data_IF_809011289767
#
_entry.id   IF_809011289767
#
_cell.length_a   1.000
_cell.length_b   1.000
_cell.length_c   1.000
_cell.angle_alpha   90.00
_cell.angle_beta   90.00
_cell.angle_gamma   90.00
#
_symmetry.space_group_name_H-M   'P 1'
#
loop_
_entity.id
_entity.type
_entity.pdbx_description
1 polymer ?
#
# COMPACT_ATOMS: atom_id res chain seq x y z
N UNK A 1 26.08 -0.63 8.40
CA UNK A 1 24.58 -1.69 7.82
C UNK A 1 24.82 -2.65 6.71
N UNK A 2 25.73 -3.95 7.49
CA UNK A 2 26.18 -5.10 5.77
C UNK A 2 24.14 -5.18 5.15
N UNK A 3 23.93 -5.00 3.75
CA UNK A 3 22.65 -5.58 3.34
C UNK A 3 23.16 -7.04 2.78
N UNK A 4 22.23 -8.15 2.82
CA UNK A 4 22.44 -9.44 2.44
C UNK A 4 22.03 -10.08 1.22
N UNK A 5 22.14 -10.29 0.52
CA UNK A 5 21.14 -10.99 -0.41
C UNK A 5 20.81 -12.66 -0.56
N UNK A 6 19.46 -13.36 0.03
CA UNK A 6 18.90 -14.24 0.42
C UNK A 6 17.78 -14.80 -1.21
N UNK A 7 18.22 -16.02 -1.44
CA UNK A 7 16.91 -16.55 -1.95
C UNK A 7 15.78 -16.96 -1.13
N UNK A 8 14.21 -16.82 -1.82
CA UNK A 8 13.45 -17.53 -1.11
C UNK A 8 13.37 -18.38 -0.07
N UNK A 9 14.26 -19.14 -0.16
CA UNK A 9 14.20 -20.91 0.66
C UNK A 9 14.57 -19.65 2.55
N UNK A 10 15.60 -18.76 2.30
CA UNK A 10 15.74 -18.13 3.59
C UNK A 10 14.58 -17.00 4.18
N UNK A 11 13.63 -16.68 3.59
CA UNK A 11 12.48 -16.04 3.49
C UNK A 11 11.44 -16.72 4.02
N UNK A 12 11.38 -18.44 3.61
CA UNK A 12 10.64 -19.28 3.47
C UNK A 12 10.93 -19.85 5.30
N UNK A 13 12.11 -20.37 5.92
CA UNK A 13 12.44 -20.72 6.69
C UNK A 13 12.66 -19.46 8.13
N UNK A 14 12.40 -18.30 7.71
CA UNK A 14 12.85 -17.12 8.94
C UNK A 14 11.36 -17.01 9.10
N UNK A 15 10.11 -16.91 7.98
CA UNK A 15 8.98 -17.14 8.64
C UNK A 15 8.37 -17.85 9.73
N UNK A 16 8.58 -19.19 9.11
CA UNK A 16 8.22 -20.81 9.81
C UNK A 16 8.69 -20.84 11.02
N UNK A 17 9.87 -20.29 11.46
CA UNK A 17 10.47 -19.99 12.75
C UNK A 17 10.36 -18.70 13.35
N UNK A 18 9.96 -17.74 13.23
CA UNK A 18 9.49 -16.56 13.85
C UNK A 18 7.98 -17.07 14.48
N UNK A 19 7.81 -18.39 15.57
CA UNK A 19 6.69 -18.03 16.36
C UNK A 19 6.17 -16.75 17.13
N UNK A 20 7.13 -15.66 16.97
CA UNK A 20 6.44 -14.22 18.03
C UNK A 20 5.78 -13.34 16.85
N UNK A 21 5.59 -13.93 15.60
CA UNK A 21 5.03 -13.11 14.46
C UNK A 21 5.21 -12.01 13.88
N UNK A 22 5.49 -11.36 12.83
CA UNK A 22 5.86 -10.37 11.67
C UNK A 22 5.16 -9.46 11.54
N UNK A 23 5.27 -8.29 11.19
CA UNK A 23 4.67 -7.20 10.54
C UNK A 23 4.94 -7.13 9.52
N UNK A 24 3.54 -7.32 7.94
CA UNK A 24 4.15 -7.18 6.72
C UNK A 24 3.61 -5.31 6.77
N UNK A 25 4.72 -5.10 5.20
CA UNK A 25 4.30 -4.13 4.77
C UNK A 25 3.91 -4.15 3.06
N UNK A 26 2.96 -3.80 2.59
CA UNK A 26 2.44 -4.40 1.09
C UNK A 26 2.56 -2.57 0.12
N UNK A 27 3.18 -3.06 -0.71
CA UNK A 27 2.74 -1.76 -2.11
C UNK A 27 1.92 -1.98 -3.11
N UNK A 28 1.60 -1.07 -3.80
CA UNK A 28 0.95 -1.63 -5.02
C UNK A 28 1.60 -2.87 -5.51
N UNK A 29 1.99 -3.63 -5.74
CA UNK A 29 2.65 -4.81 -6.32
C UNK A 29 1.95 -5.99 -6.20
N UNK A 30 1.16 -6.14 -4.48
CA UNK A 30 0.68 -7.29 -4.36
C UNK A 30 -0.92 -7.24 -4.88
N UNK A 31 -1.50 -6.02 -4.94
CA UNK A 31 -2.71 -5.69 -5.69
C UNK A 31 -2.80 -5.56 -7.02
N UNK A 32 -1.82 -5.16 -7.72
CA UNK A 32 -1.37 -4.68 -9.42
C UNK A 32 -2.02 -6.04 -10.22
N UNK A 33 -2.37 -5.93 -11.35
CA UNK A 33 -3.15 -6.63 -12.29
C UNK A 33 -2.15 -7.73 -12.70
N UNK A 34 -2.79 -9.05 -12.68
CA UNK A 34 -1.85 -9.77 -13.25
C UNK A 34 -3.07 -11.32 -13.52
N UNK A 35 -3.01 -11.30 -14.94
CA UNK A 35 -3.46 -12.23 -15.85
C UNK A 35 -5.21 -11.45 -15.48
N UNK A 36 -5.36 -10.00 -15.34
CA UNK A 36 -6.51 -9.19 -15.70
C UNK A 36 -7.03 -9.71 -14.43
N UNK A 37 -6.68 -9.91 -13.32
CA UNK A 37 -7.28 -9.73 -12.34
C UNK A 37 -6.44 -9.08 -11.06
N UNK A 38 -6.80 -7.45 -10.65
CA UNK A 38 -6.21 -6.78 -9.33
C UNK A 38 -6.16 -5.69 -10.17
N UNK A 39 -5.45 -4.34 -9.11
CA UNK A 39 -5.85 -3.26 -9.82
C UNK A 39 -5.14 -2.50 -10.23
N UNK A 40 -5.62 -1.71 -11.67
CA UNK A 40 -3.91 -0.99 -12.21
C UNK A 40 -2.59 -0.71 -11.88
N UNK A 41 -1.89 -0.50 -12.91
CA UNK A 41 -0.70 0.01 -12.25
C UNK A 41 -0.71 0.97 -12.28
N UNK A 42 0.44 1.88 -12.39
CA UNK A 42 0.72 3.53 -12.48
C UNK A 42 0.49 3.70 -14.06
N UNK A 43 1.01 3.51 -14.58
CA UNK A 43 0.48 3.74 -16.00
C UNK A 43 -1.28 3.75 -16.30
N UNK A 44 -1.87 2.64 -15.88
CA UNK A 44 -3.30 1.94 -16.09
C UNK A 44 -4.10 3.64 -14.91
N UNK A 45 -3.66 3.53 -13.76
CA UNK A 45 -4.66 4.68 -13.46
C UNK A 45 -4.27 6.52 -14.21
N UNK A 46 -3.39 6.54 -14.39
CA UNK A 46 -3.18 7.59 -15.51
C UNK A 46 -3.79 7.51 -16.73
N UNK A 47 -4.20 6.37 -17.24
CA UNK A 47 -5.41 6.28 -18.60
C UNK A 47 -6.65 7.02 -17.80
N UNK A 48 -7.13 6.45 -16.56
CA UNK A 48 -8.36 7.31 -15.88
C UNK A 48 -8.24 8.36 -15.60
N UNK A 49 -7.19 8.90 -15.41
CA UNK A 49 -7.06 10.30 -15.36
C UNK A 49 -7.37 11.25 -16.28
N UNK A 50 -6.45 10.77 -17.70
CA UNK A 50 -6.71 10.83 -18.71
C UNK A 50 -8.11 11.20 -20.10
N UNK A 51 -8.85 10.25 -19.39
CA UNK A 51 -10.16 9.55 -19.99
C UNK A 51 -11.04 10.93 -19.01
N UNK A 52 -10.91 11.23 -18.08
CA UNK A 52 -11.48 12.21 -16.57
C UNK A 52 -11.40 13.63 -17.17
N UNK A 53 -10.43 14.03 -17.80
CA UNK A 53 -9.83 15.16 -18.01
C UNK A 53 -10.29 15.72 -19.02
N UNK A 54 -10.71 14.65 -20.35
CA UNK A 54 -11.49 14.61 -21.73
C UNK A 54 -12.99 14.56 -20.97
N UNK A 55 -13.41 13.52 -20.58
CA UNK A 55 -15.07 14.48 -19.89
C UNK A 55 -14.58 15.20 -19.20
N UNK A 56 -14.56 15.69 -18.30
CA UNK A 56 -14.63 17.40 -17.77
C UNK A 56 -13.88 18.59 -19.06
N UNK A 57 -13.87 18.37 -20.00
CA UNK A 57 -13.51 19.34 -20.83
C UNK A 57 -12.02 20.33 -20.43
N UNK A 58 -10.94 19.78 -19.55
CA UNK A 58 -9.50 20.11 -19.65
C UNK A 58 -8.70 19.22 -20.03
N UNK A 59 -8.83 18.48 -20.21
CA UNK A 59 -7.59 17.44 -21.59
C UNK A 59 -7.09 18.53 -22.09
N UNK A 60 -7.16 19.60 -22.88
CA UNK A 60 -5.68 20.49 -23.48
C UNK A 60 -4.72 20.79 -22.16
N UNK A 61 -5.27 21.62 -21.43
CA UNK A 61 -4.74 22.33 -20.32
C UNK A 61 -4.29 21.35 -19.65
N UNK A 62 -4.70 20.09 -19.27
CA UNK A 62 -4.12 18.79 -18.67
C UNK A 62 -2.27 17.92 -19.45
N UNK A 63 -2.98 18.25 -20.76
CA UNK A 63 -1.82 17.24 -21.15
C UNK A 63 -1.34 18.55 -21.72
N UNK A 64 -1.11 19.68 -21.91
CA UNK A 64 -0.18 20.39 -21.81
C UNK A 64 1.16 20.48 -20.50
N UNK A 65 0.13 20.59 -19.24
CA UNK A 65 1.14 20.80 -18.27
C UNK A 65 2.05 19.24 -17.87
N UNK A 66 0.97 18.09 -18.60
CA UNK A 66 1.65 16.69 -18.33
C UNK A 66 3.12 16.47 -18.79
N UNK A 67 3.01 17.75 -20.30
CA UNK A 67 4.22 17.32 -20.66
C UNK A 67 5.83 17.75 -19.82
N UNK A 68 5.73 17.95 -18.21
CA UNK A 68 6.49 18.63 -17.69
C UNK A 68 6.63 17.86 -16.41
N UNK A 69 6.01 16.52 -16.32
CA UNK A 69 5.72 15.57 -15.20
C UNK A 69 7.36 15.11 -15.29
N UNK A 70 8.00 14.97 -14.05
CA UNK A 70 8.73 13.76 -14.08
C UNK A 70 8.09 12.17 -14.38
N UNK A 71 9.35 11.24 -14.36
CA UNK A 71 8.75 10.10 -14.94
C UNK A 71 8.43 9.64 -13.42
N UNK A 72 9.68 9.96 -12.36
CA UNK A 72 9.13 9.31 -10.74
C UNK A 72 8.23 10.12 -10.19
N UNK A 73 7.66 10.90 -10.22
CA UNK A 73 6.47 11.59 -9.92
C UNK A 73 5.47 11.54 -10.54
N UNK A 74 5.20 11.13 -11.50
CA UNK A 74 3.92 11.28 -12.85
C UNK A 74 3.01 11.30 -12.22
N UNK A 75 2.53 10.16 -11.33
CA UNK A 75 1.42 9.57 -10.46
C UNK A 75 0.95 11.08 -9.63
N UNK A 76 1.81 11.30 -9.13
CA UNK A 76 1.30 12.76 -7.74
C UNK A 76 0.61 13.75 -8.42
N UNK A 77 1.85 14.00 -9.51
CA UNK A 77 1.95 15.21 -9.70
C UNK A 77 0.25 15.11 -11.11
N UNK A 78 0.26 14.16 -11.72
CA UNK A 78 -1.38 13.96 -12.78
C UNK A 78 -2.40 14.38 -11.51
N UNK A 79 -2.05 13.60 -10.13
CA UNK A 79 -3.75 13.80 -9.11
C UNK A 79 -3.76 14.64 -8.71
N UNK A 80 -2.28 15.88 -8.48
CA UNK A 80 -2.19 16.99 -8.12
C UNK A 80 -2.47 18.14 -8.62
N UNK A 81 -2.05 17.84 -10.27
CA UNK A 81 -3.20 18.86 -11.64
C UNK A 81 -4.67 18.43 -11.19
N UNK A 82 -5.28 17.16 -11.39
CA UNK A 82 -6.73 16.96 -11.50
C UNK A 82 -7.50 17.92 -10.54
N UNK A 83 -6.34 17.21 -8.89
CA UNK A 83 -6.73 18.23 -7.71
C UNK A 83 -7.15 19.74 -8.01
N UNK A 84 -6.37 19.98 -8.67
CA UNK A 84 -6.46 21.63 -9.23
C UNK A 84 -7.23 22.13 -10.07
N UNK A 85 -7.50 21.49 -10.81
CA UNK A 85 -8.17 21.37 -12.35
C UNK A 85 -9.89 21.56 -11.29
N UNK A 86 -10.00 20.24 -10.91
CA UNK A 86 -10.99 19.70 -11.25
C UNK A 86 -11.88 19.64 -9.42
N UNK A 87 -11.19 19.53 -8.70
CA UNK A 87 -11.21 19.11 -6.74
C UNK A 87 -10.77 18.29 -6.00
N UNK A 88 -10.88 18.30 -5.38
CA UNK A 88 -10.62 16.64 -4.65
C UNK A 88 -11.42 15.56 -5.09
N UNK A 89 -12.68 15.96 -5.32
CA UNK A 89 -13.80 14.93 -5.33
C UNK A 89 -13.46 14.33 -6.41
N UNK A 90 -13.08 15.03 -7.43
CA UNK A 90 -12.32 14.28 -8.56
C UNK A 90 -11.54 13.54 -8.29
N UNK A 91 -10.64 13.43 -7.70
CA UNK A 91 -9.67 12.34 -7.38
C UNK A 91 -10.43 11.29 -6.84
N UNK A 92 -11.13 11.41 -5.80
CA UNK A 92 -11.90 10.19 -5.19
C UNK A 92 -12.98 9.44 -5.87
N UNK A 93 -14.14 10.28 -7.21
CA UNK A 93 -14.27 9.61 -8.20
C UNK A 93 -13.42 8.86 -8.99
N UNK A 94 -12.16 9.20 -9.57
CA UNK A 94 -11.25 8.02 -10.42
C UNK A 94 -10.48 7.16 -9.93
N UNK A 95 -10.10 7.27 -8.32
CA UNK A 95 -10.02 5.97 -7.49
C UNK A 95 -10.98 5.01 -7.65
N UNK A 96 -12.16 5.31 -7.21
CA UNK A 96 -13.24 4.84 -7.23
C UNK A 96 -13.76 3.89 -8.87
N UNK A 97 -13.31 4.72 -9.39
CA UNK A 97 -13.08 3.91 -10.96
C UNK A 97 -12.30 2.97 -11.39
N UNK A 98 -11.17 3.43 -11.06
CA UNK A 98 -10.06 2.70 -10.62
C UNK A 98 -10.23 0.88 -9.89
N UNK A 99 -10.92 1.17 -8.78
CA UNK A 99 -11.13 0.33 -8.01
C UNK A 99 -12.03 -0.87 -8.64
N UNK A 100 -13.36 0.31 -8.87
CA UNK A 100 -14.40 -0.63 -9.73
C UNK A 100 -14.30 -1.64 -11.22
N UNK A 101 -12.77 -0.78 -11.87
CA UNK A 101 -12.61 -1.21 -12.72
C UNK A 101 -12.09 -3.52 -12.67
N UNK A 102 -11.57 -3.42 -11.43
CA UNK A 102 -11.76 -4.79 -10.96
C UNK A 102 -13.02 -5.81 -10.53
N UNK A 103 -13.70 -5.32 -10.47
CA UNK A 103 -15.26 -6.03 -10.47
C UNK A 103 -15.57 -7.11 -11.10
N UNK A 104 -15.69 -8.02 -10.43
CA UNK A 104 -16.61 -9.21 -11.46
C UNK A 104 -17.73 -8.84 -11.52
N UNK A 105 -18.97 -10.01 -12.80
CA UNK A 105 -19.86 -9.99 -13.12
C UNK A 105 -21.44 -9.40 -12.31
N UNK A 106 -20.92 -10.42 -11.02
CA UNK A 106 -21.41 -10.19 -9.40
C UNK A 106 -20.92 -8.80 -8.78
N UNK A 107 -20.49 -7.89 -9.40
CA UNK A 107 -20.37 -6.83 -8.58
C UNK A 107 -19.12 -6.41 -7.03
N UNK A 108 -18.39 -8.32 -7.06
CA UNK A 108 -16.81 -8.46 -6.27
C UNK A 108 -15.64 -8.66 -6.80
N UNK A 109 -14.71 -7.66 -6.07
CA UNK A 109 -13.54 -7.58 -6.71
C UNK A 109 -13.00 -8.68 -7.02
N UNK A 110 -12.63 -8.85 -7.63
CA UNK A 110 -11.60 -9.93 -8.08
C UNK A 110 -10.05 -9.54 -7.61
N UNK A 111 -9.89 -10.98 -6.64
CA UNK A 111 -8.91 -10.84 -5.36
C UNK A 111 -7.45 -11.08 -6.42
N UNK A 112 -6.35 -10.54 -6.43
CA UNK A 112 -5.11 -11.43 -6.71
C UNK A 112 -4.53 -12.62 -5.87
N UNK A 113 -3.63 -13.61 -6.86
CA UNK A 113 -3.71 -15.02 -6.44
C UNK A 113 -2.57 -14.51 -5.20
N UNK A 114 -1.46 -13.49 -5.26
CA UNK A 114 -0.96 -13.30 -4.41
C UNK A 114 -1.38 -12.84 -3.10
N UNK A 115 -2.45 -12.07 -3.03
CA UNK A 115 -3.50 -11.98 -1.79
C UNK A 115 -3.97 -13.09 -1.40
N UNK A 116 -4.47 -13.66 -2.07
CA UNK A 116 -5.12 -15.39 -1.80
C UNK A 116 -3.83 -16.47 -0.97
N UNK A 117 -2.99 -16.31 -1.63
CA UNK A 117 -2.18 -17.55 -1.18
C UNK A 117 -1.30 -16.94 0.31
N UNK A 118 -1.09 -15.93 0.16
CA UNK A 118 -0.66 -15.03 1.26
C UNK A 118 -1.50 -15.40 2.68
N UNK A 119 -3.24 -14.74 2.75
CA UNK A 119 -4.46 -15.25 3.72
C UNK A 119 -4.11 -16.55 3.88
N UNK A 120 -4.57 -17.31 2.56
CA UNK A 120 -3.92 -18.72 3.20
C UNK A 120 -2.79 -19.47 4.11
N UNK A 121 -1.63 -18.65 4.11
CA UNK A 121 -0.79 -19.12 4.62
C UNK A 121 -0.95 -18.69 6.11
N UNK A 122 -1.86 -17.55 6.32
CA UNK A 122 -1.90 -17.57 7.56
C UNK A 122 -3.16 -18.05 8.11
N UNK A 123 -3.82 -18.74 7.53
CA UNK A 123 -5.05 -19.40 7.76
C UNK A 123 -4.64 -21.18 8.18
N UNK A 124 -3.57 -21.53 7.26
CA UNK A 124 -2.90 -22.70 7.74
C UNK A 124 -1.71 -22.53 8.36
N UNK A 125 -1.35 -21.52 9.55
CA UNK A 125 -0.74 -21.52 10.57
C UNK A 125 1.02 -21.39 9.90
N UNK A 126 0.87 -21.23 8.44
CA UNK A 126 2.38 -21.39 8.13
C UNK A 126 3.38 -20.04 8.09
N UNK A 127 2.62 -19.03 8.55
CA UNK A 127 3.46 -17.60 9.16
C UNK A 127 2.11 -17.19 10.02
N UNK A 128 2.64 -16.52 10.82
CA UNK A 128 2.05 -15.53 12.59
C UNK A 128 2.35 -14.25 12.16
N UNK A 129 1.19 -13.53 11.66
CA UNK A 129 1.19 -11.99 10.64
C UNK A 129 0.40 -11.40 12.06
N UNK A 130 1.13 -10.40 12.58
CA UNK A 130 0.64 -9.56 14.19
C UNK A 130 0.19 -8.40 13.44
N UNK A 131 0.93 -7.56 12.65
CA UNK A 131 0.23 -6.41 12.24
C UNK A 131 0.15 -6.73 10.31
N UNK A 132 -0.22 -5.60 9.75
CA UNK A 132 -0.17 -5.48 8.47
C UNK A 132 0.07 -4.10 7.84
N UNK A 133 0.86 -3.34 7.19
CA UNK A 133 0.50 -1.84 6.90
C UNK A 133 0.83 -1.82 5.38
N UNK A 134 0.02 -1.07 4.47
CA UNK A 134 0.06 -0.57 3.29
C UNK A 134 -0.02 0.63 3.04
N UNK A 135 0.44 0.94 1.95
CA UNK A 135 0.13 2.06 1.02
C UNK A 135 -0.99 2.26 0.21
N UNK A 136 -0.99 1.12 -0.20
CA UNK A 136 -2.51 0.22 -0.70
C UNK A 136 -3.55 1.36 -0.51
N UNK A 137 -4.78 1.55 -1.70
CA UNK A 137 -5.70 1.99 -1.58
C UNK A 137 -6.78 1.50 -1.29
N UNK A 138 -6.53 0.22 -2.07
CA UNK A 138 -7.75 -0.81 -2.15
C UNK A 138 -8.14 -1.77 -1.36
N UNK A 139 -9.00 -2.31 -0.88
CA UNK A 139 -9.50 -3.08 0.44
C UNK A 139 -9.48 -4.87 0.07
N UNK A 140 -8.19 -4.95 -1.16
CA UNK A 140 -8.85 -6.23 -1.73
C UNK A 140 -8.52 -7.69 -0.03
N UNK A 141 -6.99 -6.92 0.50
CA UNK A 141 -6.84 -7.64 2.00
C UNK A 141 -7.64 -8.50 2.67
N UNK A 142 -8.43 -7.51 2.98
CA UNK A 142 -9.75 -7.35 3.76
C UNK A 142 -10.67 -7.77 3.49
N UNK A 143 -10.98 -7.64 1.96
CA UNK A 143 -12.09 -8.45 0.98
C UNK A 143 -11.64 -10.04 1.32
N UNK A 144 -10.19 -10.70 1.10
CA UNK A 144 -10.22 -11.90 0.64
C UNK A 144 -9.88 -12.11 2.40
N UNK A 145 -9.95 -11.33 3.52
CA UNK A 145 -9.63 -12.06 5.17
C UNK A 145 -11.00 -12.20 5.28
N UNK A 146 -11.94 -11.36 4.70
CA UNK A 146 -13.55 -12.02 5.17
C UNK A 146 -13.88 -13.47 4.64
N UNK A 147 -13.37 -13.64 3.20
CA UNK A 147 -13.63 -14.53 2.09
C UNK A 147 -13.27 -15.82 2.90
N UNK A 148 -12.05 -15.92 3.37
CA UNK A 148 -11.55 -17.04 3.84
C UNK A 148 -11.78 -16.97 5.38
N UNK A 149 -12.97 -16.20 6.08
CA UNK A 149 -13.50 -16.24 7.12
C UNK A 149 -12.39 -15.43 8.45
N UNK A 150 -11.64 -15.21 8.21
CA UNK A 150 -10.47 -14.24 9.43
C UNK A 150 -10.95 -13.21 9.76
N UNK A 151 -11.30 -12.62 11.00
CA UNK A 151 -11.70 -11.37 11.25
C UNK A 151 -10.61 -10.09 11.58
N UNK A 152 -10.64 -9.10 10.74
CA UNK A 152 -9.21 -8.00 10.45
C UNK A 152 -9.97 -7.05 11.25
N UNK A 153 -8.77 -6.37 12.31
CA UNK A 153 -9.11 -4.54 12.10
C UNK A 153 -8.29 -3.56 10.84
N UNK A 154 -9.69 -3.03 10.39
CA UNK A 154 -8.76 -1.60 9.28
C UNK A 154 -8.78 -0.51 9.54
N UNK A 155 -7.71 0.20 9.58
CA UNK A 155 -7.54 1.72 9.75
C UNK A 155 -7.10 2.51 8.94
N UNK A 156 -7.78 3.16 8.22
CA UNK A 156 -7.46 4.67 7.71
C UNK A 156 -6.83 5.17 8.41
N UNK A 157 -5.37 5.65 7.76
CA UNK A 157 -4.83 6.40 8.86
C UNK A 157 -3.99 7.85 8.01
N UNK A 158 -5.15 8.45 7.51
CA UNK A 158 -4.82 10.09 7.07
C UNK A 158 -4.06 11.39 7.77
N UNK A 159 -5.09 11.31 9.02
CA UNK A 159 -4.39 12.21 9.70
C UNK A 159 -3.31 12.11 10.90
N UNK A 160 -2.20 12.97 11.23
CA UNK A 160 -1.03 12.53 11.86
C UNK A 160 -1.55 12.79 13.29
N UNK A 161 -2.12 11.38 13.61
CA UNK A 161 -2.64 10.99 15.10
C UNK A 161 -1.59 9.29 15.44
N UNK A 162 -1.75 8.96 16.38
CA UNK A 162 -1.51 7.45 16.83
C UNK A 162 -1.93 6.65 16.42
N UNK A 163 -0.80 5.53 15.83
CA UNK A 163 -1.51 4.44 15.57
C UNK A 163 -2.91 3.54 16.60
N UNK A 164 -3.51 3.45 15.67
CA UNK A 164 -4.86 2.77 16.24
C UNK A 164 -4.61 1.51 17.29
N UNK A 165 -4.12 1.03 18.40
CA UNK A 165 -4.07 -0.36 18.77
C UNK A 165 -5.37 -0.73 19.38
N UNK A 166 -5.57 -1.80 18.83
CA UNK A 166 -6.89 -2.61 19.25
C UNK A 166 -6.49 -4.16 20.31
N UNK A 167 -7.20 -3.97 21.34
CA UNK A 167 -7.23 -4.72 22.37
C UNK A 167 -7.72 -6.24 22.06
N UNK A 168 -8.25 -6.52 21.06
CA UNK A 168 -7.90 -7.43 20.14
C UNK A 168 -7.54 -8.72 19.82
N UNK A 169 -6.87 -9.53 19.78
CA UNK A 169 -5.96 -10.24 18.91
C UNK A 169 -6.43 -10.40 17.94
N UNK A 170 -6.89 -9.43 16.92
CA UNK A 170 -7.55 -9.36 15.68
C UNK A 170 -6.00 -8.96 14.77
N UNK A 171 -5.63 -9.52 13.51
CA UNK A 171 -4.37 -8.85 12.77
C UNK A 171 -4.90 -7.38 12.57
N UNK A 172 -4.20 -6.43 12.62
CA UNK A 172 -4.15 -4.56 12.33
C UNK A 172 -4.14 -4.73 10.92
N UNK A 173 -4.75 -4.05 9.88
CA UNK A 173 -4.30 -3.48 8.80
C UNK A 173 -3.95 -1.82 9.04
N UNK A 174 -3.17 -1.34 8.76
CA UNK A 174 -3.13 0.08 8.65
C UNK A 174 -2.73 0.84 7.13
N UNK A 175 -3.71 1.41 6.58
CA UNK A 175 -3.58 1.90 5.73
C UNK A 175 -3.08 3.44 5.36
N UNK A 176 -2.02 3.35 5.44
CA UNK A 176 -0.96 4.93 5.26
C UNK A 176 -1.41 6.00 4.44
N UNK A 177 -1.96 5.34 3.34
CA UNK A 177 -2.18 6.65 2.16
C UNK A 177 -3.87 6.80 2.28
N UNK A 178 -4.62 6.13 3.25
CA UNK A 178 -5.89 6.25 3.39
C UNK A 178 -6.71 5.11 2.79
N UNK A 179 -8.09 5.00 2.38
CA UNK A 179 -8.87 3.94 1.63
C UNK A 179 -9.77 4.82 1.35
N UNK A 180 -10.38 4.17 0.00
CA UNK A 180 -11.02 4.75 -1.49
C UNK A 180 -12.15 4.50 -0.42
N UNK A 181 -12.83 3.21 -0.15
CA UNK A 181 -14.31 2.94 0.54
C UNK A 181 -14.49 4.31 1.71
N UNK A 182 -13.38 5.02 2.20
CA UNK A 182 -13.82 5.93 3.11
C UNK A 182 -13.75 7.50 2.23
N UNK A 183 -13.03 7.38 1.24
CA UNK A 183 -13.26 9.01 -0.01
C UNK A 183 -11.84 9.55 0.76
N UNK A 184 -10.91 8.72 1.59
CA UNK A 184 -9.69 9.62 2.34
C UNK A 184 -8.51 9.58 1.58
N UNK A 185 -8.14 8.73 0.84
CA UNK A 185 -7.26 8.32 0.32
C UNK A 185 -6.25 9.16 -0.47
N UNK A 186 -4.98 9.45 -0.19
CA UNK A 186 -4.02 10.32 -0.22
C UNK A 186 -3.27 9.88 -1.48
N UNK A 187 -3.53 11.06 -2.55
CA UNK A 187 -2.61 10.68 -4.16
C UNK A 187 -2.12 11.66 -4.73
N UNK A 188 -2.07 13.51 -4.16
CA UNK A 188 -1.50 14.13 -4.29
C UNK A 188 0.09 14.40 -3.63
N UNK A 189 0.70 15.21 -4.27
CA UNK A 189 2.14 14.93 -3.52
C UNK A 189 2.39 15.92 -2.36
N UNK A 190 1.04 16.95 -2.29
CA UNK A 190 1.12 17.45 -1.08
C UNK A 190 1.11 16.72 0.17
N UNK A 191 -0.38 15.89 -0.23
CA UNK A 191 -0.91 14.81 0.87
C UNK A 191 0.17 13.87 1.25
N UNK A 192 1.09 13.36 0.66
CA UNK A 192 1.87 12.19 0.89
C UNK A 192 3.09 12.91 1.26
N UNK A 193 3.79 13.82 0.80
CA UNK A 193 4.80 14.15 1.47
C UNK A 193 4.58 15.13 3.05
N UNK A 194 3.63 15.09 3.26
CA UNK A 194 3.28 15.64 4.58
C UNK A 194 4.17 15.65 5.87
N UNK A 195 4.30 16.10 6.57
CA UNK A 195 4.67 15.83 7.80
C UNK A 195 3.79 15.05 8.71
N UNK A 196 4.33 14.17 9.33
CA UNK A 196 3.38 13.09 9.81
C UNK A 196 3.88 12.85 11.10
N UNK A 197 4.57 13.41 12.29
CA UNK A 197 5.45 12.89 13.02
C UNK A 197 4.93 11.68 14.18
N UNK A 198 3.95 11.65 14.60
CA UNK A 198 3.30 10.93 15.22
C UNK A 198 2.86 9.81 14.84
N UNK A 199 2.61 9.85 13.79
CA UNK A 199 2.48 8.21 13.00
C UNK A 199 4.26 7.47 12.89
N UNK A 200 5.12 8.61 12.10
CA UNK A 200 6.49 8.15 11.91
C UNK A 200 6.53 7.64 13.50
N UNK A 201 6.92 8.11 14.75
CA UNK A 201 6.88 7.59 15.81
C UNK A 201 6.01 5.85 16.29
N UNK A 202 4.59 6.44 16.06
CA UNK A 202 4.04 4.92 16.06
C UNK A 202 4.62 3.87 14.97
N UNK A 203 5.06 4.20 13.97
CA UNK A 203 5.52 3.16 13.03
C UNK A 203 7.11 2.29 13.09
N UNK A 204 7.77 3.22 14.15
CA UNK A 204 8.96 3.37 14.68
C UNK A 204 8.99 2.02 15.74
N UNK A 205 7.95 2.52 16.59
CA UNK A 205 7.69 1.52 17.84
C UNK A 205 7.18 0.01 17.17
N UNK A 206 6.34 0.14 16.12
CA UNK A 206 6.11 -0.89 15.70
C UNK A 206 6.55 -1.71 15.01
N UNK A 207 7.24 -1.26 14.37
CA UNK A 207 9.25 -2.25 13.70
C UNK A 207 9.92 -2.60 14.02
N UNK A 208 9.97 -1.66 15.44
CA UNK A 208 11.07 -1.66 16.59
C UNK A 208 11.42 -3.00 17.39
N UNK A 209 9.96 -3.69 17.45
CA UNK A 209 9.49 -4.78 18.09
C UNK A 209 9.16 -6.18 17.76
N UNK A 210 9.57 -5.81 16.03
CA UNK A 210 8.71 -7.08 15.61
C UNK A 210 9.79 -7.27 14.22
N UNK A 211 10.08 -8.58 13.63
CA UNK A 211 10.32 -8.42 12.46
C UNK A 211 9.52 -7.75 11.42
N UNK A 212 9.94 -7.25 10.30
CA UNK A 212 9.34 -6.29 9.25
C UNK A 212 9.72 -7.08 7.95
N UNK A 213 8.33 -7.26 7.38
CA UNK A 213 8.92 -8.09 6.05
C UNK A 213 7.74 -6.95 4.97
N UNK A 214 8.75 -6.77 3.76
CA UNK A 214 8.89 -6.02 2.87
C UNK A 214 8.34 -6.12 1.63
N UNK A 215 7.07 -6.09 1.19
CA UNK A 215 6.63 -7.05 0.09
C UNK A 215 6.12 -5.92 -1.18
N UNK A 216 6.44 -5.50 -2.65
CA UNK A 216 5.96 -5.14 -3.57
C UNK A 216 5.77 -3.75 -3.56
N UNK A 217 6.77 -3.08 -2.43
CA UNK A 217 6.18 -1.63 -1.77
C UNK A 217 8.08 -1.04 -2.62
N UNK A 218 7.82 -0.12 -3.36
CA UNK A 218 9.26 0.46 -4.08
C UNK A 218 9.87 1.55 -3.84
N UNK A 219 9.08 2.17 -2.53
CA UNK A 219 10.27 3.31 -1.59
C UNK A 219 10.12 4.48 -1.66
N UNK A 220 8.83 4.72 -1.52
CA UNK A 220 8.40 6.25 -1.83
C UNK A 220 8.84 7.14 -0.76
N UNK A 221 8.99 8.32 -1.27
CA UNK A 221 9.68 9.81 0.45
C UNK A 221 8.30 9.81 0.52
N UNK A 222 7.31 8.89 1.07
CA UNK A 222 6.55 9.04 2.21
C UNK A 222 6.75 8.49 3.32
N UNK A 223 5.35 9.09 5.02
CA UNK A 223 5.79 8.62 6.56
C UNK A 223 6.21 7.43 6.63
N UNK A 224 6.32 6.22 5.49
CA UNK A 224 6.73 5.00 5.89
C UNK A 224 8.06 4.70 5.65
N UNK A 225 8.74 5.86 5.16
CA UNK A 225 9.86 5.58 4.85
C UNK A 225 11.15 6.40 5.35
N UNK A 226 10.20 7.15 5.82
CA UNK A 226 11.31 8.43 6.68
C UNK A 226 10.91 8.12 8.51
N UNK A 227 10.33 6.93 8.25
CA UNK A 227 9.43 6.27 9.42
C UNK A 227 11.08 5.37 10.05
N UNK A 228 11.00 4.14 8.93
CA UNK A 228 12.53 3.39 8.51
C UNK A 228 13.36 3.72 8.55
N UNK A 229 13.51 4.83 7.82
CA UNK A 229 14.94 5.29 7.90
C UNK A 229 15.45 6.13 9.35
N UNK A 230 14.92 6.41 9.88
CA UNK A 230 15.30 7.13 11.28
C UNK A 230 15.26 5.77 12.23
N UNK A 231 14.35 4.88 12.26
CA UNK A 231 14.52 4.05 13.21
C UNK A 231 15.69 2.83 12.96
N UNK A 232 16.35 2.78 11.49
CA UNK A 232 17.34 2.23 11.05
C UNK A 232 18.69 3.01 11.80
N UNK A 233 18.55 4.61 11.68
CA UNK A 233 19.74 5.46 12.24
C UNK A 233 19.47 5.59 13.59
N UNK A 234 18.65 5.14 14.50
CA UNK A 234 18.82 4.97 15.99
C UNK A 234 18.88 3.64 16.67
N UNK A 235 19.94 2.97 16.14
CA UNK A 235 21.02 1.91 16.53
C UNK A 235 20.60 1.16 17.68
N UNK A 236 19.81 1.68 18.45
CA UNK A 236 19.26 1.52 19.83
C UNK A 236 18.55 -0.15 19.32
N UNK A 237 17.93 -0.09 18.46
CA UNK A 237 16.71 -1.30 18.72
C UNK A 237 17.25 -2.25 17.26
N UNK A 238 17.11 -3.65 17.41
CA UNK A 238 17.55 -4.58 16.44
C UNK A 238 16.09 -5.02 15.65
N UNK A 239 16.47 -4.98 14.90
CA UNK A 239 15.67 -4.84 13.32
C UNK A 239 16.12 -5.77 12.73
N UNK A 240 14.81 -6.47 12.60
CA UNK A 240 15.30 -7.43 11.36
C UNK A 240 13.87 -7.77 10.11
N UNK A 241 14.48 -6.64 9.12
CA UNK A 241 13.88 -6.31 7.54
C UNK A 241 14.56 -6.99 7.01
N UNK A 242 13.59 -8.13 6.25
CA UNK A 242 13.37 -8.61 5.36
C UNK A 242 13.05 -7.81 4.11
N UNK A 243 13.24 -7.55 2.99
CA UNK A 243 13.07 -6.79 1.83
C UNK A 243 12.88 -7.55 0.63
N UNK A 244 11.44 -7.81 0.05
CA UNK A 244 11.59 -9.01 -0.99
C UNK A 244 11.26 -7.99 -2.36
N UNK A 245 12.63 -8.31 -2.86
CA UNK A 245 13.07 -7.74 -4.25
C UNK A 245 12.39 -8.48 -5.22
N UNK A 246 11.19 -7.99 -6.74
CA UNK A 246 10.98 -8.45 -7.73
C UNK A 246 12.61 -8.56 -8.43
N UNK A 247 13.01 -10.08 -9.06
CA UNK A 247 13.66 -9.53 -10.13
C UNK A 247 12.75 -10.27 -11.51
N UNK A 248 12.75 -9.20 -12.24
CA UNK A 248 12.14 -10.13 -13.60
C UNK A 248 12.64 -11.12 -14.38
N UNK A 249 12.46 -11.99 -14.26
CA UNK A 249 13.18 -12.87 -15.58
C UNK A 249 13.96 -12.27 -17.11
N UNK A 250 15.00 -11.97 -17.03
CA UNK A 250 15.64 -11.19 -18.14
C UNK A 250 15.68 -12.45 -19.01
#
# INVERSE_FOLDING_TARGET
MSISFYDERILNIRLKKNNKGSTFLFGAALSQVTNGVGIPNVEGVIEFIEEYAIEQEVDELYFEEAKGFSEQDRYQQAFSLIAGLCGQESVNEIIKRVVESNLDENGKHRVPKAIKDFITSIKNGNIVVNDIITTNFDTLLEEEFNNQGISVNSFSVVADTQLPNDINDNINIYHLHGSWERGDSMHTTNQLQSNRDRIETSLQNLIGNQSLVVMGYGGWDDSFTRSLASAVINTQLNYNILWCFYQGNN
#
